data_IF_996108129571
#
_entry.id   IF_996108129571
#
_cell.length_a   1.000
_cell.length_b   1.000
_cell.length_c   1.000
_cell.angle_alpha   90.00
_cell.angle_beta   90.00
_cell.angle_gamma   90.00
#
_symmetry.space_group_name_H-M   'P 1'
#
loop_
_entity.id
_entity.type
_entity.pdbx_description
1 polymer ?
#
# COMPACT_ATOMS: atom_id res chain seq x y z
N UNK A 1 20.42 -14.48 1.72
CA UNK A 1 19.07 -14.96 1.51
C UNK A 1 18.71 -14.01 2.36
N UNK A 2 17.35 -13.94 2.24
CA UNK A 2 15.97 -14.43 1.09
C UNK A 2 15.33 -13.52 0.05
N UNK A 3 15.70 -13.56 -0.62
CA UNK A 3 14.70 -12.82 -1.91
C UNK A 3 13.91 -13.95 -2.41
N UNK A 4 13.58 -14.70 -1.80
CA UNK A 4 12.54 -16.12 -1.67
C UNK A 4 11.04 -16.47 -1.19
N UNK A 5 11.22 -15.53 0.16
CA UNK A 5 10.08 -15.55 0.97
C UNK A 5 9.09 -14.28 0.49
N UNK A 6 8.67 -13.44 -0.35
CA UNK A 6 7.87 -12.67 -0.89
C UNK A 6 6.48 -13.28 -1.55
N UNK A 7 6.47 -14.42 -2.54
CA UNK A 7 5.59 -15.12 -2.88
C UNK A 7 5.01 -15.60 -2.24
N UNK A 8 5.38 -16.52 -1.16
CA UNK A 8 4.51 -17.31 -0.63
C UNK A 8 4.03 -16.94 0.60
N UNK A 9 4.69 -15.34 1.09
CA UNK A 9 3.21 -14.24 1.90
C UNK A 9 2.40 -14.37 1.66
N UNK A 10 2.52 -13.64 0.18
CA UNK A 10 0.95 -13.02 -0.30
C UNK A 10 -0.28 -14.55 0.15
N UNK A 11 -0.09 -15.56 0.05
CA UNK A 11 -0.88 -16.65 0.38
C UNK A 11 -1.66 -16.57 2.04
N UNK A 12 -1.07 -16.03 2.81
CA UNK A 12 -1.44 -15.84 4.18
C UNK A 12 -1.99 -14.63 4.53
N UNK A 13 -1.86 -13.41 3.66
CA UNK A 13 -2.34 -12.16 3.82
C UNK A 13 -4.07 -12.30 4.31
N UNK A 14 -4.73 -13.04 4.01
CA UNK A 14 -6.27 -13.24 4.30
C UNK A 14 -6.52 -13.62 5.70
N UNK A 15 -5.31 -14.40 5.81
CA UNK A 15 -5.29 -14.40 7.70
C UNK A 15 -5.46 -13.49 8.91
N UNK A 16 -4.84 -12.02 8.04
CA UNK A 16 -5.06 -11.26 9.07
C UNK A 16 -5.88 -9.70 8.59
N UNK A 17 -6.78 -10.27 7.38
CA UNK A 17 -8.02 -9.32 7.42
C UNK A 17 -8.91 -9.02 8.36
N UNK A 18 -8.91 -10.02 8.52
CA UNK A 18 -10.40 -10.16 9.72
C UNK A 18 -10.35 -9.07 11.01
N UNK A 19 -9.13 -9.23 12.02
CA UNK A 19 -8.22 -8.32 12.52
C UNK A 19 -7.32 -7.32 12.56
N UNK A 20 -7.89 -6.65 11.77
CA UNK A 20 -7.14 -5.71 11.05
C UNK A 20 -8.20 -4.48 10.59
N UNK A 21 -7.86 -3.32 11.59
CA UNK A 21 -8.26 -1.65 11.53
C UNK A 21 -8.60 -1.41 10.38
N UNK A 22 -7.70 -2.02 9.40
CA UNK A 22 -7.28 -0.76 7.72
C UNK A 22 -6.38 -1.87 7.31
N UNK A 23 -6.41 -1.15 6.10
CA UNK A 23 -5.02 -1.85 5.07
C UNK A 23 -4.27 -0.17 5.18
N UNK A 24 -3.03 -1.15 5.06
CA UNK A 24 -1.97 -0.16 4.78
C UNK A 24 -1.06 -0.50 3.25
N UNK A 25 -1.15 -0.04 2.55
CA UNK A 25 -0.26 -0.38 1.08
C UNK A 25 0.57 0.35 0.96
N UNK A 26 1.76 -0.01 0.27
CA UNK A 26 3.52 0.50 0.53
C UNK A 26 3.25 0.39 -1.22
N UNK A 27 3.67 1.41 -2.10
CA UNK A 27 4.38 1.68 -3.25
C UNK A 27 5.56 2.28 -3.26
N UNK A 28 6.40 1.47 -4.46
CA UNK A 28 7.20 2.43 -5.07
C UNK A 28 6.88 3.31 -6.15
N UNK A 29 7.24 4.61 -5.54
CA UNK A 29 6.75 6.28 -6.28
C UNK A 29 7.79 6.30 -7.11
N UNK A 30 9.03 5.83 -7.50
CA UNK A 30 10.08 6.00 -8.48
C UNK A 30 9.73 5.19 -9.62
N UNK A 31 9.22 3.67 -9.06
CA UNK A 31 9.08 3.42 -10.33
C UNK A 31 7.18 2.91 -10.81
N UNK A 32 7.20 3.67 -11.82
CA UNK A 32 6.00 3.80 -12.66
C UNK A 32 5.56 2.57 -13.10
N UNK A 33 6.17 1.42 -13.64
CA UNK A 33 6.00 0.58 -14.44
C UNK A 33 5.00 -0.11 -13.13
N UNK A 34 6.13 -0.41 -11.97
CA UNK A 34 5.57 -1.17 -11.03
C UNK A 34 4.03 -0.85 -10.51
N UNK A 35 3.52 0.26 -10.64
CA UNK A 35 2.17 0.88 -10.22
C UNK A 35 1.04 0.48 -10.98
N UNK A 36 1.33 0.19 -12.20
CA UNK A 36 0.38 -0.49 -12.61
C UNK A 36 -0.08 -1.85 -12.46
N UNK A 37 0.82 -2.73 -12.09
CA UNK A 37 0.86 -3.71 -11.30
C UNK A 37 -0.12 -3.69 -10.26
N UNK A 38 0.38 -3.41 -8.68
CA UNK A 38 0.36 -2.99 -7.88
C UNK A 38 -0.93 -2.62 -7.75
N UNK A 39 -1.88 -2.37 -8.51
CA UNK A 39 -3.40 -1.52 -9.17
C UNK A 39 -3.95 -2.56 -8.98
N UNK A 40 -3.77 -3.76 -10.29
CA UNK A 40 -4.22 -4.97 -9.89
C UNK A 40 -4.59 -5.79 -8.49
N UNK A 41 -3.06 -5.75 -8.25
CA UNK A 41 -3.40 -6.84 -6.67
C UNK A 41 -4.13 -5.95 -5.83
N UNK A 42 -4.14 -4.49 -5.89
CA UNK A 42 -4.61 -4.04 -4.89
C UNK A 42 -6.66 -3.75 -5.11
N UNK A 43 -6.76 -3.95 -6.14
CA UNK A 43 -8.21 -4.43 -6.57
C UNK A 43 -8.32 -5.44 -5.88
N UNK A 44 -7.78 -6.56 -6.10
CA UNK A 44 -7.86 -8.32 -5.77
C UNK A 44 -7.93 -8.10 -4.61
N UNK A 45 -7.52 -7.24 -3.93
CA UNK A 45 -7.55 -7.21 -2.15
C UNK A 45 -8.57 -6.91 -1.89
N UNK A 46 -8.86 -5.66 -2.15
CA UNK A 46 -9.85 -4.61 -1.53
C UNK A 46 -11.35 -5.25 -2.05
N UNK A 47 -11.51 -6.63 -2.94
CA UNK A 47 -12.88 -7.20 -3.14
C UNK A 47 -12.85 -8.43 -2.19
N UNK A 48 -11.84 -8.38 -1.45
CA UNK A 48 -12.39 -8.99 -0.03
C UNK A 48 -13.48 -8.40 1.04
N UNK A 49 -14.60 -9.29 1.32
CA UNK A 49 -15.35 -8.72 2.19
C UNK A 49 -14.57 -8.61 3.73
N UNK A 50 -14.18 -9.19 4.25
CA UNK A 50 -13.05 -8.71 5.32
C UNK A 50 -12.90 -7.42 5.45
N UNK A 51 -12.62 -6.65 4.20
CA UNK A 51 -11.97 -5.38 3.62
C UNK A 51 -13.16 -4.51 3.14
N UNK A 52 -14.01 -4.36 3.42
CA UNK A 52 -14.98 -3.97 2.09
C UNK A 52 -15.13 -2.41 3.22
N UNK A 53 -15.58 -2.36 4.41
CA UNK A 53 -15.57 -0.91 5.19
C UNK A 53 -14.14 -0.65 6.08
N UNK A 54 -13.33 -1.04 5.57
CA UNK A 54 -11.96 -0.58 6.16
C UNK A 54 -11.25 0.16 5.47
N UNK A 55 -10.78 1.41 6.11
CA UNK A 55 -9.95 2.52 5.54
C UNK A 55 -8.34 2.15 4.82
N UNK A 56 -8.01 2.49 3.59
CA UNK A 56 -6.62 2.44 3.12
C UNK A 56 -5.60 3.68 3.14
N UNK A 57 -4.77 2.98 3.70
CA UNK A 57 -3.38 4.15 3.42
C UNK A 57 -2.76 3.52 2.73
N UNK A 58 -2.10 4.50 1.57
CA UNK A 58 -1.18 4.46 0.65
C UNK A 58 0.27 5.02 1.18
N UNK A 59 1.10 3.92 1.35
CA UNK A 59 2.47 4.95 1.87
C UNK A 59 3.31 4.69 0.25
N UNK A 60 3.37 5.74 -0.10
CA UNK A 60 4.44 6.74 -1.37
C UNK A 60 5.67 6.80 -1.05
N UNK A 61 6.12 5.44 -0.94
CA UNK A 61 7.63 5.26 -0.42
C UNK A 61 8.86 6.00 -1.94
N UNK A 62 10.02 6.16 -1.52
CA UNK A 62 11.02 6.64 -2.02
C UNK A 62 11.03 8.13 -2.87
N UNK A 63 9.43 8.95 -1.78
CA UNK A 63 10.19 10.38 -1.88
C UNK A 63 11.13 11.13 -2.15
N UNK A 64 12.18 10.84 -1.79
CA UNK A 64 13.39 11.29 -1.70
C UNK A 64 14.72 11.01 -3.34
N UNK A 65 13.43 10.42 -4.21
CA UNK A 65 14.25 10.29 -5.26
C UNK A 65 13.83 11.44 -6.16
N UNK A 66 14.51 11.55 -7.30
CA UNK A 66 14.06 12.67 -8.10
C UNK A 66 12.94 11.83 -8.89
N UNK A 67 11.95 12.78 -9.60
CA UNK A 67 11.18 11.89 -10.18
C UNK A 67 9.89 10.75 -9.84
N UNK A 68 10.31 10.69 -8.38
CA UNK A 68 9.06 10.39 -7.73
C UNK A 68 7.53 10.68 -8.04
N UNK A 69 6.62 9.53 -8.67
CA UNK A 69 5.52 10.31 -8.65
C UNK A 69 4.77 11.32 -7.45
N UNK A 70 4.02 12.11 -7.57
CA UNK A 70 2.87 12.51 -6.46
C UNK A 70 2.06 11.87 -6.44
N UNK A 71 1.11 12.22 -4.93
CA UNK A 71 0.43 12.03 -4.57
C UNK A 71 -0.84 11.78 -5.62
N UNK A 72 -0.96 13.06 -6.30
CA UNK A 72 -2.37 12.85 -7.47
C UNK A 72 -2.08 11.91 -8.64
N UNK A 73 -0.76 11.87 -8.82
CA UNK A 73 -0.41 10.78 -9.79
C UNK A 73 -0.46 9.51 -9.40
N UNK A 74 -0.20 9.15 -8.56
CA UNK A 74 -0.42 7.62 -7.68
C UNK A 74 -1.94 7.62 -7.39
N UNK A 75 -2.52 8.48 -6.80
CA UNK A 75 -4.20 8.54 -7.19
C UNK A 75 -4.95 7.75 -8.25
N UNK A 76 -4.69 8.09 -9.57
CA UNK A 76 -4.65 8.57 -10.66
C UNK A 76 -4.29 6.86 -11.39
N UNK A 77 -3.23 6.55 -11.08
CA UNK A 77 -2.57 4.98 -11.81
C UNK A 77 -3.14 4.14 -11.33
N UNK A 78 -3.89 4.20 -9.87
CA UNK A 78 -3.79 2.87 -8.73
C UNK A 78 -5.80 3.07 -9.06
N UNK A 79 -6.44 4.29 -9.77
CA UNK A 79 -7.60 4.09 -9.96
C UNK A 79 -8.23 4.93 -8.33
N UNK A 80 -7.81 5.14 -7.23
CA UNK A 80 -8.39 4.88 -6.08
C UNK A 80 -9.47 5.28 -6.00
N UNK A 81 -10.06 6.59 -6.72
CA UNK A 81 -11.01 7.19 -6.49
C UNK A 81 -12.63 6.15 -7.17
N UNK A 82 -11.83 5.27 -7.94
CA UNK A 82 -13.18 4.25 -8.90
C UNK A 82 -13.29 2.89 -7.64
N UNK A 83 -11.80 2.67 -7.50
CA UNK A 83 -11.80 1.16 -6.34
C UNK A 83 -12.18 1.42 -5.14
N UNK A 84 -11.72 2.98 -3.95
CA UNK A 84 -12.34 2.64 -3.17
C UNK A 84 -13.70 2.99 -2.87
N UNK A 85 -14.24 3.91 -4.21
CA UNK A 85 -16.30 4.10 -4.22
C UNK A 85 -16.27 5.05 -2.77
N UNK A 86 -16.70 4.55 -1.73
CA UNK A 86 -17.30 5.56 -0.49
C UNK A 86 -15.83 5.09 0.73
N UNK A 87 -15.44 4.43 0.58
CA UNK A 87 -14.49 3.64 1.67
C UNK A 87 -13.02 5.10 1.62
N UNK A 88 -12.79 5.55 3.14
CA UNK A 88 -11.51 6.55 2.99
C UNK A 88 -10.47 5.94 2.91
N UNK A 89 -9.93 6.40 2.25
CA UNK A 89 -8.38 6.46 2.09
C UNK A 89 -7.43 7.62 1.61
N UNK A 90 -6.13 7.79 1.86
CA UNK A 90 -4.97 8.61 1.78
C UNK A 90 -3.87 8.60 1.24
N UNK A 91 -3.62 9.37 0.78
CA UNK A 91 -1.73 8.36 0.13
C UNK A 91 -1.02 9.19 0.98
N UNK A 92 -0.23 9.15 1.74
CA UNK A 92 0.81 9.44 2.60
C UNK A 92 2.14 9.54 2.36
N UNK A 93 3.46 10.24 1.78
CA UNK A 93 4.44 10.32 1.56
C UNK A 93 4.93 9.68 1.87
N UNK A 94 6.30 9.35 2.11
CA UNK A 94 7.43 8.46 2.92
C UNK A 94 8.86 8.37 2.00
N UNK A 95 9.87 7.79 3.02
CA UNK A 95 11.19 7.62 2.35
C UNK A 95 11.48 6.53 3.77
N UNK A 96 11.89 5.06 3.66
CA UNK A 96 12.28 4.30 4.39
C UNK A 96 13.46 4.63 4.35
N UNK A 97 14.19 5.62 3.27
CA UNK A 97 16.03 5.32 3.34
C UNK A 97 16.06 6.68 4.55
N UNK A 98 15.12 8.01 4.06
CA UNK A 98 15.65 9.15 5.52
C UNK A 98 15.03 8.68 6.88
N UNK A 99 14.31 7.46 7.05
CA UNK A 99 13.39 7.51 7.98
C UNK A 99 12.06 8.68 7.75
N UNK A 100 11.50 8.95 7.03
CA UNK A 100 10.48 10.19 7.14
C UNK A 100 9.32 8.56 6.45
N UNK A 101 9.09 8.10 7.80
CA UNK A 101 7.81 7.65 7.85
C UNK A 101 6.90 7.65 8.94
N UNK A 102 5.68 6.84 8.75
CA UNK A 102 4.54 7.61 9.95
C UNK A 102 5.35 6.76 11.35
N UNK A 103 5.10 7.28 12.56
CA UNK A 103 5.43 6.84 13.50
C UNK A 103 4.53 5.28 13.75
N UNK A 104 5.52 4.60 14.36
CA UNK A 104 5.27 2.68 14.49
C UNK A 104 3.85 3.07 15.35
N UNK A 105 3.16 3.93 16.18
CA UNK A 105 2.21 3.81 17.15
C UNK A 105 1.00 4.46 16.31
N UNK A 106 1.46 5.08 14.73
CA UNK A 106 0.24 5.90 14.18
C UNK A 106 -0.45 4.88 13.36
N UNK A 107 0.35 3.28 13.20
CA UNK A 107 0.15 2.48 12.43
C UNK A 107 -0.06 1.07 13.08
N UNK A 108 -0.44 1.28 14.69
CA UNK A 108 -0.18 -0.05 14.84
C UNK A 108 -1.50 -0.99 15.36
N UNK A 109 -2.23 -0.31 14.73
CA UNK A 109 -3.69 -1.16 14.17
C UNK A 109 -4.06 -1.40 13.07
N UNK A 110 -3.44 -0.58 12.14
CA UNK A 110 -3.26 -1.58 10.85
C UNK A 110 -2.42 -2.30 10.37
N UNK A 111 -3.47 -3.21 9.08
CA UNK A 111 -2.96 -4.44 8.67
C UNK A 111 -1.22 -4.08 7.31
N UNK A 112 -0.47 -3.75 7.83
CA UNK A 112 0.83 -3.31 6.91
C UNK A 112 1.08 -4.03 5.75
N UNK A 113 0.63 -3.88 4.95
CA UNK A 113 1.49 -4.47 3.60
C UNK A 113 2.95 -4.09 3.29
N UNK A 114 3.61 -3.69 4.27
CA UNK A 114 4.80 -3.57 4.06
C UNK A 114 6.01 -4.77 3.79
N UNK A 115 6.06 -5.58 2.23
CA UNK A 115 7.37 -5.06 1.97
C UNK A 115 7.45 -5.04 0.99
N UNK A 116 7.14 -4.20 -0.49
CA UNK A 116 7.30 -4.44 -1.80
C UNK A 116 8.01 -2.77 -2.48
N UNK A 117 8.95 -2.80 -1.85
CA UNK A 117 9.93 -1.75 -2.70
C UNK A 117 11.33 -1.26 -2.05
N UNK A 118 11.80 -2.69 -2.03
CA UNK A 118 13.17 -2.64 -2.11
C UNK A 118 13.68 -3.84 -2.83
#
# INVERSE_FOLDING_TARGET
>A
LEFFVIHQMRAYWKHYYQDSSGLVYVVDSHDQNRLSEAKQELEQILEHEELESKPLIVLANKQDLPGAANADDIAETLNLKEICGNRNWLIQPCSGRTGEVPSRESLASYFVLSWLAS
#
